data_IF_199133220646
#
_entry.id   IF_199133220646
#
_cell.length_a   1.000
_cell.length_b   1.000
_cell.length_c   1.000
_cell.angle_alpha   90.00
_cell.angle_beta   90.00
_cell.angle_gamma   90.00
#
_symmetry.space_group_name_H-M   'P 1'
#
loop_
_entity.id
_entity.type
_entity.pdbx_description
1 polymer ?
#
# COMPACT_ATOMS: atom_id res chain seq x y z
N UNK A 1 -57.30 -4.47 44.23
CA UNK A 1 -57.39 -4.50 42.77
C UNK A 1 -56.18 -3.90 42.62
N UNK A 2 -55.33 -4.79 42.09
CA UNK A 2 -53.57 -4.31 42.16
C UNK A 2 -53.39 -4.41 40.68
N UNK A 3 -53.00 -3.13 40.36
CA UNK A 3 -53.09 -1.99 39.11
C UNK A 3 -51.89 -2.76 38.41
N UNK A 4 -52.17 -3.33 37.88
CA UNK A 4 -50.87 -3.64 36.68
C UNK A 4 -50.54 -2.72 35.39
N UNK A 5 -49.31 -2.42 36.46
CA UNK A 5 -48.55 -1.18 35.25
C UNK A 5 -47.36 -2.26 34.23
N UNK A 6 -48.19 -2.29 32.86
CA UNK A 6 -47.54 -2.94 32.03
C UNK A 6 -46.62 -1.75 31.60
N UNK A 7 -45.03 -2.12 31.90
CA UNK A 7 -43.79 -1.41 31.51
C UNK A 7 -43.53 -1.94 29.73
N UNK A 8 -43.94 -0.67 29.31
CA UNK A 8 -43.87 -0.83 27.80
C UNK A 8 -42.19 -0.71 27.21
N UNK A 9 -41.94 -1.94 26.88
CA UNK A 9 -40.27 -1.92 26.63
C UNK A 9 -40.14 -1.05 25.46
N UNK A 10 -39.23 -0.36 25.96
CA UNK A 10 -38.59 0.70 24.76
C UNK A 10 -37.21 -0.61 24.21
N UNK A 11 -37.32 -0.81 23.38
CA UNK A 11 -36.86 -1.32 22.13
C UNK A 11 -36.10 -0.37 21.54
N UNK A 12 -35.31 -0.30 22.02
CA UNK A 12 -34.20 0.57 21.02
C UNK A 12 -33.79 -0.18 19.93
N UNK A 13 -34.13 -0.21 19.16
CA UNK A 13 -33.90 -1.03 17.96
C UNK A 13 -33.18 0.09 17.10
N UNK A 14 -31.94 0.60 17.36
CA UNK A 14 -31.12 1.33 16.82
C UNK A 14 -30.58 0.44 15.82
N UNK A 15 -31.63 0.74 14.30
CA UNK A 15 -30.74 0.65 13.48
C UNK A 15 -29.94 0.25 13.29
N UNK A 16 -29.14 -0.19 12.81
CA UNK A 16 -27.53 -0.11 12.49
C UNK A 16 -27.45 0.03 11.30
N UNK A 17 -26.96 1.25 11.17
CA UNK A 17 -26.62 1.97 10.09
C UNK A 17 -25.66 0.75 9.21
N UNK A 18 -26.62 0.59 7.71
CA UNK A 18 -26.02 -0.52 6.75
C UNK A 18 -24.04 0.44 6.68
N UNK A 19 -23.01 -0.24 7.29
CA UNK A 19 -22.00 0.75 7.12
C UNK A 19 -20.75 0.04 5.73
N UNK A 20 -21.75 -1.06 5.27
CA UNK A 20 -20.84 -1.50 4.54
C UNK A 20 -20.24 -0.98 2.98
N UNK A 21 -21.61 -0.02 2.51
CA UNK A 21 -20.85 1.11 1.46
C UNK A 21 -19.91 1.85 1.68
N UNK A 22 -19.86 2.23 2.91
CA UNK A 22 -19.01 2.98 3.77
C UNK A 22 -17.55 2.38 3.64
N UNK A 23 -17.34 0.89 4.19
CA UNK A 23 -16.14 0.22 4.61
C UNK A 23 -15.75 0.11 2.80
N UNK A 24 -16.51 -0.07 1.67
CA UNK A 24 -15.87 -0.22 0.58
C UNK A 24 -15.43 0.79 0.01
N UNK A 25 -16.01 1.57 0.24
CA UNK A 25 -15.62 3.09 -0.40
C UNK A 25 -13.95 3.49 0.20
N UNK A 26 -13.89 2.96 1.46
CA UNK A 26 -12.68 3.12 2.36
C UNK A 26 -11.91 2.53 1.60
N UNK A 27 -12.05 1.04 2.03
CA UNK A 27 -10.82 0.32 1.57
C UNK A 27 -10.23 0.57 -0.26
N UNK A 28 -11.26 1.02 -0.83
CA UNK A 28 -11.32 1.74 -2.58
C UNK A 28 -9.98 2.77 -1.96
N UNK A 29 -10.61 3.54 -1.32
CA UNK A 29 -9.46 4.93 -1.00
C UNK A 29 -8.00 4.78 -0.53
N UNK A 30 -7.98 3.75 0.47
CA UNK A 30 -7.18 3.35 0.58
C UNK A 30 -5.89 2.66 0.34
N UNK A 31 -6.37 1.37 -0.48
CA UNK A 31 -6.18 0.72 -2.02
C UNK A 31 -5.03 1.73 -2.86
N UNK A 32 -5.83 3.18 -3.31
CA UNK A 32 -5.41 3.45 -4.12
C UNK A 32 -4.25 4.28 -3.91
N UNK A 33 -4.37 4.26 -2.71
CA UNK A 33 -3.54 5.51 -1.67
C UNK A 33 -2.00 5.06 -2.26
N UNK A 34 -2.02 3.34 -1.78
CA UNK A 34 -1.07 2.48 -1.40
C UNK A 34 -0.04 2.38 -2.94
N UNK A 35 -1.63 2.14 -3.93
CA UNK A 35 -1.25 1.84 -5.10
C UNK A 35 -0.21 2.89 -5.83
N UNK A 36 -0.71 4.11 -5.54
CA UNK A 36 0.18 4.98 -5.95
C UNK A 36 1.52 5.47 -4.84
N UNK A 37 1.32 5.34 -3.76
CA UNK A 37 2.77 5.64 -3.24
C UNK A 37 3.22 4.51 -3.59
N UNK A 38 3.26 2.97 -3.93
CA UNK A 38 4.19 2.08 -4.21
C UNK A 38 5.12 2.84 -5.64
N UNK A 39 4.26 3.15 -7.07
CA UNK A 39 4.22 3.50 -7.97
C UNK A 39 5.84 5.24 -7.81
N UNK A 40 5.08 5.78 -6.75
CA UNK A 40 6.10 6.93 -6.42
C UNK A 40 7.16 6.34 -6.19
N UNK A 41 7.33 5.71 -4.98
CA UNK A 41 8.19 5.14 -4.38
C UNK A 41 9.78 4.70 -5.07
N UNK A 42 9.24 3.59 -5.83
CA UNK A 42 10.10 3.04 -7.00
C UNK A 42 10.42 4.03 -8.52
N UNK A 43 9.51 4.97 -8.68
CA UNK A 43 10.32 6.40 -9.18
C UNK A 43 10.91 7.01 -8.36
N UNK A 44 10.90 7.21 -7.01
CA UNK A 44 12.31 8.09 -6.30
C UNK A 44 13.23 7.05 -6.08
N UNK A 45 13.02 5.76 -5.78
CA UNK A 45 14.16 4.69 -5.65
C UNK A 45 14.94 4.47 -7.13
N UNK A 46 14.20 4.65 -8.06
CA UNK A 46 15.30 4.92 -9.47
C UNK A 46 15.76 6.25 -9.91
N UNK A 47 15.18 7.48 -9.33
CA UNK A 47 15.50 8.49 -9.27
C UNK A 47 16.94 8.92 -8.46
N UNK A 48 17.29 7.65 -7.41
CA UNK A 48 18.05 8.12 -6.50
C UNK A 48 19.45 7.13 -7.02
N UNK A 49 19.35 6.29 -8.22
CA UNK A 49 20.02 5.65 -8.85
C UNK A 49 19.97 4.24 -8.39
N UNK A 50 18.81 4.08 -7.57
CA UNK A 50 18.76 2.55 -6.94
C UNK A 50 17.71 1.43 -7.90
N UNK A 51 18.06 0.51 -8.09
CA UNK A 51 17.48 -0.39 -8.74
C UNK A 51 16.31 -1.36 -7.86
N UNK A 52 16.17 -0.96 -6.34
CA UNK A 52 15.93 -1.72 -5.42
C UNK A 52 14.94 -0.47 -4.79
N UNK A 53 13.70 -1.05 -4.45
CA UNK A 53 12.82 -0.01 -3.17
C UNK A 53 12.97 -0.83 -2.23
N UNK A 54 13.04 0.83 -1.02
CA UNK A 54 13.29 0.57 0.34
C UNK A 54 11.79 0.70 0.96
N UNK A 55 11.95 0.69 2.38
CA UNK A 55 10.60 0.63 3.19
C UNK A 55 10.98 2.41 3.39
N UNK A 56 12.18 3.22 3.33
CA UNK A 56 12.52 4.24 3.16
C UNK A 56 11.68 4.88 2.16
N UNK A 57 11.81 4.85 0.73
CA UNK A 57 10.98 5.08 -0.39
C UNK A 57 9.55 4.89 0.25
N UNK A 58 9.50 4.00 0.36
CA UNK A 58 7.81 3.78 0.82
C UNK A 58 6.96 4.73 1.81
N UNK A 59 8.36 5.36 3.11
CA UNK A 59 7.72 5.85 4.21
C UNK A 59 7.88 7.38 3.52
N UNK A 60 8.63 7.93 2.79
CA UNK A 60 8.60 8.78 1.91
C UNK A 60 7.52 9.49 1.01
N UNK A 61 6.52 8.07 0.40
CA UNK A 61 5.88 8.24 -0.72
C UNK A 61 4.38 8.45 -0.06
N UNK A 62 4.39 7.79 0.87
CA UNK A 62 3.39 7.69 1.94
C UNK A 62 3.27 9.19 2.62
N UNK A 63 3.96 9.51 3.25
CA UNK A 63 4.21 11.29 4.06
C UNK A 63 3.50 12.45 2.86
N UNK A 64 3.60 11.54 1.79
CA UNK A 64 3.74 12.85 -0.03
C UNK A 64 1.56 12.59 0.30
N UNK A 65 1.22 11.84 -0.05
CA UNK A 65 0.03 11.25 -0.01
C UNK A 65 -0.46 11.56 0.85
N UNK A 66 0.16 11.58 2.04
CA UNK A 66 -0.53 11.87 3.49
C UNK A 66 -0.64 13.73 3.41
N UNK A 67 0.32 14.53 3.28
CA UNK A 67 0.23 15.84 2.68
C UNK A 67 -0.64 16.25 1.88
N UNK A 68 -0.67 15.39 0.55
CA UNK A 68 -1.61 16.03 -0.65
C UNK A 68 -3.05 15.87 -0.70
N UNK A 69 -3.10 14.82 0.40
CA UNK A 69 -4.63 13.92 0.14
C UNK A 69 -5.78 14.73 -0.03
N UNK A 70 -5.61 15.86 0.58
CA UNK A 70 -6.98 16.72 0.37
C UNK A 70 -6.75 18.26 -0.35
N UNK A 71 -5.45 17.99 -1.32
CA UNK A 71 -5.55 19.00 -2.38
C UNK A 71 -6.05 18.09 -3.53
N UNK A 72 -6.11 16.98 -3.91
CA UNK A 72 -5.99 15.93 -5.13
C UNK A 72 -7.27 16.29 -5.64
N UNK A 73 -7.73 17.46 -6.59
CA UNK A 73 -9.19 17.72 -6.93
C UNK A 73 -9.44 16.40 -7.45
N UNK A 74 -9.16 15.00 -7.86
CA UNK A 74 -9.77 14.14 -8.70
C UNK A 74 -9.37 12.95 -8.30
N UNK A 75 -9.37 12.80 -6.81
CA UNK A 75 -9.12 11.38 -5.65
C UNK A 75 -10.43 10.55 -6.22
N UNK A 76 -11.52 11.56 -6.66
CA UNK A 76 -12.75 10.99 -6.95
C UNK A 76 -12.93 9.98 -7.69
N UNK A 77 -12.24 10.25 -9.16
CA UNK A 77 -12.95 10.05 -10.14
C UNK A 77 -11.62 8.99 -10.53
N UNK A 78 -10.67 8.73 -9.37
CA UNK A 78 -9.03 7.51 -9.36
C UNK A 78 -10.03 6.58 -8.77
N UNK A 79 -10.87 6.47 -8.21
CA UNK A 79 -11.81 5.40 -7.88
C UNK A 79 -12.10 4.32 -9.06
N UNK A 80 -13.36 4.61 -9.73
CA UNK A 80 -13.65 4.52 -10.67
C UNK A 80 -12.96 3.43 -11.11
N UNK A 81 -12.02 3.89 -11.68
CA UNK A 81 -11.29 2.86 -12.53
C UNK A 81 -10.28 1.75 -12.02
N UNK A 82 -10.18 1.76 -10.80
CA UNK A 82 -9.79 0.55 -9.66
C UNK A 82 -11.30 -0.13 -9.42
N UNK A 83 -12.17 0.41 -9.25
CA UNK A 83 -13.67 -0.69 -8.93
C UNK A 83 -13.85 -1.52 -10.22
N UNK A 84 -13.91 -0.90 -11.43
CA UNK A 84 -13.57 -1.91 -12.55
C UNK A 84 -12.57 -2.80 -12.34
N UNK A 85 -11.31 -2.46 -12.29
CA UNK A 85 -10.21 -3.78 -12.02
C UNK A 85 -10.74 -4.58 -11.26
N UNK A 86 -10.69 -4.38 -9.83
CA UNK A 86 -11.20 -4.91 -9.35
C UNK A 86 -12.36 -6.04 -9.70
N UNK A 87 -13.49 -5.76 -9.66
CA UNK A 87 -14.27 -6.38 -10.61
C UNK A 87 -13.96 -7.72 -11.49
N UNK A 88 -12.90 -6.92 -12.39
CA UNK A 88 -12.22 -7.94 -13.48
C UNK A 88 -11.39 -9.25 -12.86
N UNK A 89 -10.68 -8.53 -11.74
CA UNK A 89 -9.38 -9.59 -10.96
C UNK A 89 -10.47 -10.56 -10.19
N UNK A 90 -11.25 -9.98 -9.85
CA UNK A 90 -12.77 -11.14 -9.29
C UNK A 90 -13.21 -12.21 -10.11
N UNK A 91 -13.21 -11.85 -11.49
CA UNK A 91 -14.26 -12.24 -11.90
C UNK A 91 -13.72 -13.08 -12.90
N UNK A 92 -11.90 -13.15 -13.54
CA UNK A 92 -11.40 -13.51 -14.36
C UNK A 92 -10.78 -14.85 -13.15
N UNK A 93 -11.36 -15.95 -14.03
CA UNK A 93 -11.11 -17.44 -13.46
C UNK A 93 -9.31 -17.16 -13.52
N UNK A 94 -8.41 -17.77 -13.25
CA UNK A 94 -6.87 -17.57 -13.69
C UNK A 94 -7.22 -19.09 -14.54
N UNK A 95 -7.45 -18.74 -15.92
CA UNK A 95 -7.16 -19.73 -16.68
C UNK A 95 -5.72 -19.28 -17.09
N UNK A 96 -4.81 -20.42 -16.34
CA UNK A 96 -3.45 -21.11 -16.35
C UNK A 96 -3.59 -21.51 -17.69
N UNK A 97 -2.92 -20.32 -18.71
CA UNK A 97 -2.45 -20.59 -20.01
C UNK A 97 -1.58 -21.64 -20.18
N UNK A 98 -1.49 -22.95 -19.71
CA UNK A 98 -1.02 -23.68 -20.25
C UNK A 98 -0.76 -23.89 -21.50
N UNK A 99 0.10 -23.29 -22.33
CA UNK A 99 0.64 -23.16 -23.74
C UNK A 99 1.03 -24.72 -23.93
N UNK A 100 -0.08 -25.62 -24.43
CA UNK A 100 0.03 -26.70 -24.66
C UNK A 100 1.15 -27.10 -25.94
N UNK A 101 2.79 -27.12 -25.59
CA UNK A 101 3.35 -26.88 -26.35
C UNK A 101 3.72 -28.69 -26.99
N UNK A 102 2.57 -29.34 -27.13
CA UNK A 102 2.87 -30.25 -27.61
C UNK A 102 3.73 -30.67 -28.98
N UNK A 103 4.79 -31.43 -28.62
CA UNK A 103 5.50 -32.48 -29.37
C UNK A 103 5.97 -32.16 -30.59
N UNK A 104 7.24 -32.51 -31.91
CA UNK A 104 8.23 -33.84 -31.17
C UNK A 104 9.46 -33.16 -31.92
N UNK A 105 10.51 -33.91 -31.39
CA UNK A 105 11.64 -34.65 -31.88
C UNK A 105 12.74 -34.75 -31.00
N UNK A 106 12.92 -35.54 -29.87
CA UNK A 106 13.23 -37.05 -29.69
C UNK A 106 14.99 -36.25 -29.72
N UNK A 107 16.05 -35.72 -28.52
CA UNK A 107 17.43 -37.25 -28.61
C UNK A 107 17.64 -37.13 -26.99
N UNK A 108 18.13 -38.45 -26.92
CA UNK A 108 18.32 -39.07 -25.35
C UNK A 108 19.65 -38.81 -24.72
N UNK A 109 19.50 -38.53 -23.44
CA UNK A 109 20.73 -38.88 -22.59
C UNK A 109 21.38 -38.04 -22.32
N UNK A 110 21.43 -37.19 -21.25
CA UNK A 110 22.75 -37.62 -20.74
C UNK A 110 21.90 -36.87 -18.89
N UNK A 111 22.78 -38.06 -17.44
CA UNK A 111 22.03 -38.05 -16.22
C UNK A 111 22.92 -36.58 -15.70
N UNK A 112 22.02 -36.18 -14.76
CA UNK A 112 23.00 -35.50 -13.27
C UNK A 112 23.84 -34.63 -13.38
N UNK A 113 22.88 -33.68 -12.80
CA UNK A 113 23.98 -33.00 -11.33
C UNK A 113 22.65 -32.20 -10.37
N UNK A 114 22.72 -32.69 -9.26
CA UNK A 114 21.86 -32.03 -8.30
C UNK A 114 23.13 -30.55 -8.02
N UNK A 115 22.58 -29.40 -8.51
CA UNK A 115 23.00 -28.46 -8.51
C UNK A 115 21.94 -27.04 -8.39
N UNK A 116 21.36 -27.63 -7.36
CA UNK A 116 20.44 -26.20 -6.61
C UNK A 116 21.35 -25.31 -6.23
N UNK A 117 22.17 -24.94 -7.23
CA UNK A 117 23.14 -23.51 -6.35
C UNK A 117 21.75 -22.85 -5.78
N UNK A 118 21.85 -22.40 -4.70
CA UNK A 118 21.21 -21.23 -4.24
C UNK A 118 21.63 -20.16 -5.02
N UNK A 119 21.50 -19.77 -5.87
CA UNK A 119 21.57 -17.76 -6.10
C UNK A 119 21.07 -17.19 -5.02
N UNK A 120 22.35 -17.35 -3.98
CA UNK A 120 22.80 -16.08 -3.34
C UNK A 120 22.48 -15.10 -4.24
N UNK A 121 21.94 -14.32 -4.73
CA UNK A 121 21.99 -13.08 -5.43
C UNK A 121 22.34 -12.55 -4.07
N UNK A 122 23.98 -11.79 -3.89
CA UNK A 122 24.35 -10.93 -3.68
C UNK A 122 23.90 -9.83 -3.98
N UNK A 123 22.45 -9.49 -4.20
CA UNK A 123 22.02 -8.30 -4.18
C UNK A 123 22.99 -7.88 -3.66
N UNK A 124 24.03 -6.29 -3.52
CA UNK A 124 24.08 -5.78 -2.33
C UNK A 124 22.79 -4.81 -2.22
N UNK A 125 22.52 -5.26 -1.00
CA UNK A 125 21.22 -4.59 0.01
C UNK A 125 21.32 -2.89 -0.95
N UNK A 126 21.76 -2.07 -2.30
CA UNK A 126 21.53 -0.81 -2.42
C UNK A 126 21.13 0.30 -1.13
N UNK A 127 22.04 0.63 0.19
CA UNK A 127 21.63 1.43 1.07
C UNK A 127 20.59 2.23 0.46
N UNK A 128 19.70 3.43 1.62
CA UNK A 128 18.81 3.97 0.85
C UNK A 128 19.86 5.74 0.39
N UNK A 129 19.91 5.76 -0.21
CA UNK A 129 19.98 6.64 -1.08
C UNK A 129 18.74 7.97 -1.22
N UNK A 130 19.29 8.91 -0.71
CA UNK A 130 18.03 10.12 -1.35
C UNK A 130 18.11 10.84 -2.78
N UNK A 131 17.39 11.08 -3.20
CA UNK A 131 17.35 11.63 -4.73
C UNK A 131 17.11 13.51 -4.84
N UNK A 132 18.58 13.25 -5.50
CA UNK A 132 18.93 14.51 -5.73
C UNK A 132 18.23 15.18 -6.83
N UNK A 133 17.23 14.90 -7.53
CA UNK A 133 16.72 14.87 -8.86
C UNK A 133 16.04 16.53 -8.80
N UNK A 134 15.75 17.13 -10.04
CA UNK A 134 15.04 18.30 -9.98
C UNK A 134 13.82 18.28 -10.12
N UNK A 135 13.14 16.67 -9.92
CA UNK A 135 11.90 16.83 -10.15
C UNK A 135 10.84 17.31 -8.77
N UNK A 136 10.31 17.96 -9.22
CA UNK A 136 9.27 19.62 -8.10
C UNK A 136 8.51 18.29 -7.15
N UNK A 137 8.37 17.25 -7.70
CA UNK A 137 7.37 15.88 -6.87
C UNK A 137 8.47 15.33 -5.69
N UNK A 138 9.63 15.10 -6.20
CA UNK A 138 10.65 14.48 -5.43
C UNK A 138 11.32 15.83 -4.33
N UNK A 139 11.14 16.81 -4.91
CA UNK A 139 11.83 18.04 -3.79
C UNK A 139 10.54 18.16 -2.70
N UNK A 140 9.14 18.16 -3.18
CA UNK A 140 8.04 17.59 -2.13
C UNK A 140 8.50 16.45 -1.22
N UNK A 141 8.34 15.52 -1.97
CA UNK A 141 9.00 14.39 -0.90
C UNK A 141 9.82 14.45 0.01
N UNK A 142 10.99 15.20 -0.21
CA UNK A 142 12.44 15.35 0.68
C UNK A 142 11.71 16.68 1.59
N UNK A 143 11.07 17.76 1.34
CA UNK A 143 10.19 18.63 1.98
C UNK A 143 9.50 18.08 3.13
N UNK A 144 8.52 17.13 2.59
CA UNK A 144 7.34 16.68 3.76
C UNK A 144 8.50 15.76 4.76
N UNK A 145 9.32 15.13 4.34
CA UNK A 145 10.22 13.93 4.97
C UNK A 145 10.60 14.87 6.06
N UNK A 146 11.45 15.48 5.56
CA UNK A 146 12.14 16.47 6.85
C UNK A 146 11.26 17.18 7.76
N UNK A 147 10.22 17.53 7.08
CA UNK A 147 9.24 18.66 7.86
C UNK A 147 8.03 17.73 8.98
N UNK A 148 8.20 16.41 8.58
CA UNK A 148 7.21 15.34 9.30
C UNK A 148 7.08 15.37 10.93
N UNK A 149 8.04 15.39 11.61
CA UNK A 149 8.03 15.42 13.20
C UNK A 149 7.22 16.54 13.66
N UNK A 150 7.80 17.36 12.99
CA UNK A 150 7.24 18.54 13.11
C UNK A 150 5.62 18.94 12.42
N UNK A 151 4.93 18.56 11.60
CA UNK A 151 3.80 18.75 11.04
C UNK A 151 2.37 18.04 11.96
N UNK A 152 1.97 19.16 12.14
CA UNK A 152 0.32 18.52 12.83
C UNK A 152 -0.81 19.36 11.98
N UNK A 153 -1.21 17.88 11.53
CA UNK A 153 -1.93 18.34 10.57
C UNK A 153 -3.41 19.03 11.14
N UNK A 154 -4.29 19.09 10.47
CA UNK A 154 -5.55 20.14 10.87
C UNK A 154 -6.64 19.28 10.80
N UNK A 155 -6.72 18.61 9.43
CA UNK A 155 -7.99 17.96 8.96
C UNK A 155 -7.52 16.60 9.54
N UNK A 156 -9.28 15.79 9.71
CA UNK A 156 -8.89 14.30 10.28
C UNK A 156 -8.64 13.04 9.48
N UNK A 157 -8.67 13.33 8.45
CA UNK A 157 -7.96 12.13 7.11
C UNK A 157 -6.50 12.15 7.20
N UNK A 158 -5.60 13.30 7.44
CA UNK A 158 -4.66 13.20 7.50
C UNK A 158 -3.99 13.30 8.98
N UNK A 159 -4.81 13.58 10.45
CA UNK A 159 -4.70 12.76 11.25
C UNK A 159 -4.26 11.58 10.96
N UNK A 160 -5.71 10.32 11.08
CA UNK A 160 -5.47 9.12 10.70
C UNK A 160 -4.29 8.63 9.73
N UNK A 161 -4.10 9.16 8.75
CA UNK A 161 -2.76 8.71 8.12
C UNK A 161 -1.19 9.25 8.69
N UNK A 162 -1.90 10.16 9.60
CA UNK A 162 0.19 10.09 10.13
C UNK A 162 0.02 9.55 11.07
N UNK A 163 -0.92 8.95 11.99
CA UNK A 163 -1.20 8.55 13.10
C UNK A 163 -0.45 6.57 12.59
N UNK A 164 -0.80 6.81 11.68
CA UNK A 164 -1.26 4.77 11.33
C UNK A 164 0.27 4.90 10.56
N UNK A 165 1.54 6.10 9.71
CA UNK A 165 2.43 6.00 9.13
C UNK A 165 3.56 5.95 9.97
N UNK A 166 3.47 6.95 11.17
CA UNK A 166 4.10 6.92 12.49
C UNK A 166 3.97 5.82 13.30
N UNK A 167 2.88 4.92 13.15
CA UNK A 167 3.06 3.88 13.56
C UNK A 167 4.31 3.13 13.00
N UNK A 168 4.05 2.88 11.87
CA UNK A 168 4.96 1.91 10.87
C UNK A 168 6.59 2.51 11.27
N UNK A 169 6.77 3.44 10.93
CA UNK A 169 8.08 3.90 11.42
C UNK A 169 8.58 3.38 12.79
N UNK A 170 7.81 3.85 13.81
CA UNK A 170 8.44 3.34 14.79
C UNK A 170 8.83 1.84 15.20
N UNK A 171 7.95 0.85 14.42
CA UNK A 171 7.99 -0.68 13.78
C UNK A 171 9.20 -0.80 13.48
N UNK A 172 9.50 0.08 12.43
CA UNK A 172 11.14 -0.23 11.65
C UNK A 172 11.92 0.02 12.55
N UNK A 173 11.71 0.93 13.41
CA UNK A 173 13.22 1.52 13.73
C UNK A 173 13.17 0.29 15.24
N UNK A 174 12.37 -0.12 15.95
CA UNK A 174 12.79 -0.84 16.62
C UNK A 174 13.41 -2.23 16.13
N UNK A 175 13.05 -2.73 15.30
CA UNK A 175 13.62 -3.57 14.31
C UNK A 175 15.55 -3.37 14.38
N UNK A 176 15.31 -2.21 13.32
CA UNK A 176 17.34 -1.63 12.88
C UNK A 176 17.80 -1.91 14.56
N UNK A 177 17.16 -1.87 15.67
CA UNK A 177 18.12 -1.65 17.19
C UNK A 177 18.28 -3.01 17.36
N UNK A 178 17.08 -4.28 17.09
CA UNK A 178 17.40 -5.05 17.42
C UNK A 178 18.53 -6.19 16.49
N UNK A 179 19.00 -5.49 15.21
CA UNK A 179 19.63 -6.17 14.64
C UNK A 179 20.70 -5.67 14.29
N UNK A 180 21.32 -4.59 14.99
CA UNK A 180 22.16 -3.98 15.53
C UNK A 180 23.56 -4.36 16.49
#
# INVERSE_FOLDING_TARGET
MEKLICKSGNTNIVEKEDTSELEKKVGSILLTLIQKAVVLAAKYSKSSGRDNLSSTDMIYALQYYAHEFNNEKDLEESFVENEIEYEKMNNEDWVEDDEDDEDDENDEDDENDENDEDDEDDEDDEEFCRSESNDPIFIKMNEYHDTWGSWDPSELSEKVMKSAIDKVINEIDMLEIIES
#
